data_IF_616208859893
#
_entry.id   IF_616208859893
#
_cell.length_a   1.000
_cell.length_b   1.000
_cell.length_c   1.000
_cell.angle_alpha   90.00
_cell.angle_beta   90.00
_cell.angle_gamma   90.00
#
_symmetry.space_group_name_H-M   'P 1'
#
loop_
_entity.id
_entity.type
_entity.pdbx_description
1 polymer ?
#
# COMPACT_ATOMS: atom_id res chain seq x y z
N UNK A 1 17.22 -0.42 -0.86
CA UNK A 1 17.17 -2.48 -1.12
C UNK A 1 17.04 -2.62 0.95
N UNK A 2 17.97 -2.66 1.40
CA UNK A 2 17.79 -2.85 2.86
C UNK A 2 16.61 -2.45 3.61
N UNK A 3 15.96 -1.34 3.32
CA UNK A 3 14.44 -0.81 3.84
C UNK A 3 13.50 -1.93 3.68
N UNK A 4 13.44 -2.48 2.04
CA UNK A 4 12.12 -2.69 1.40
C UNK A 4 12.47 -4.44 2.50
N UNK A 5 13.83 -5.07 2.29
CA UNK A 5 13.65 -6.33 3.23
C UNK A 5 13.23 -6.56 4.88
N UNK A 6 13.59 -5.34 5.33
CA UNK A 6 13.10 -5.53 6.77
C UNK A 6 12.08 -5.15 6.58
N UNK A 7 11.44 -4.15 5.83
CA UNK A 7 9.72 -3.57 6.13
C UNK A 7 8.74 -5.28 5.90
N UNK A 8 9.31 -6.17 4.64
CA UNK A 8 8.58 -7.32 4.58
C UNK A 8 8.97 -8.34 5.62
N UNK A 9 10.03 -8.63 6.96
CA UNK A 9 10.03 -9.26 7.69
C UNK A 9 9.51 -8.34 9.10
N UNK A 10 8.43 -7.39 8.61
CA UNK A 10 8.19 -6.50 9.86
C UNK A 10 6.42 -7.49 10.37
N UNK A 11 6.02 -7.25 11.26
CA UNK A 11 5.04 -7.70 12.09
C UNK A 11 3.72 -6.81 11.36
N UNK A 12 2.63 -6.91 10.95
CA UNK A 12 1.75 -6.02 10.74
C UNK A 12 1.77 -4.78 10.82
N UNK A 13 1.50 -4.82 12.31
CA UNK A 13 1.35 -3.55 13.45
C UNK A 13 2.71 -2.71 13.37
N UNK A 14 3.78 -3.73 13.19
CA UNK A 14 5.05 -2.20 12.57
C UNK A 14 5.01 -2.00 11.53
N UNK A 15 4.53 -2.53 10.20
CA UNK A 15 4.28 -2.18 9.14
C UNK A 15 3.65 -0.98 8.68
N UNK A 16 2.26 -0.51 9.49
CA UNK A 16 1.41 0.29 9.72
C UNK A 16 1.90 1.34 10.29
N UNK A 17 2.62 0.99 12.16
CA UNK A 17 3.61 2.26 12.24
C UNK A 17 4.63 2.63 11.53
N UNK A 18 5.56 2.01 11.40
CA UNK A 18 6.25 2.62 9.96
C UNK A 18 5.58 3.30 8.93
N UNK A 19 4.34 2.84 8.34
CA UNK A 19 3.89 3.50 6.81
C UNK A 19 3.30 4.79 7.85
N UNK A 20 2.98 5.10 8.83
CA UNK A 20 2.52 6.34 9.35
C UNK A 20 3.56 7.29 9.76
N UNK A 21 4.61 6.70 10.41
CA UNK A 21 5.86 7.59 10.65
C UNK A 21 6.66 7.99 9.36
N UNK A 22 7.00 6.98 8.64
CA UNK A 22 7.55 7.62 7.15
C UNK A 22 6.98 7.74 6.15
N UNK A 23 5.64 7.17 5.78
CA UNK A 23 5.08 6.70 4.48
C UNK A 23 4.65 8.11 4.12
N UNK A 24 4.75 8.43 2.81
CA UNK A 24 4.00 9.70 2.66
C UNK A 24 2.51 9.36 1.78
N UNK A 25 1.56 9.21 2.17
CA UNK A 25 0.38 9.55 2.00
C UNK A 25 -0.17 10.01 0.05
N UNK A 26 -0.23 8.99 -0.76
CA UNK A 26 -0.05 9.68 -2.35
C UNK A 26 -1.40 9.84 -2.93
N UNK A 27 -2.36 8.96 -1.89
CA UNK A 27 -3.77 9.11 -1.68
C UNK A 27 -4.64 7.83 -1.57
N UNK A 28 -5.67 8.00 -1.49
CA UNK A 28 -6.63 6.83 -1.86
C UNK A 28 -7.64 6.76 -3.30
N UNK A 29 -8.22 5.96 -3.50
CA UNK A 29 -8.76 5.38 -4.08
C UNK A 29 -10.47 4.24 -3.85
N UNK A 30 -11.46 4.05 -4.62
CA UNK A 30 -12.28 3.32 -4.29
C UNK A 30 -11.81 1.96 -5.23
N UNK A 31 -12.19 1.15 -4.98
CA UNK A 31 -12.00 -0.33 -5.78
C UNK A 31 -12.53 -1.67 -5.23
N UNK A 32 -13.52 -2.09 -6.10
CA UNK A 32 -14.82 -2.63 -5.78
C UNK A 32 -15.74 -2.70 -4.32
N UNK A 33 -16.06 -1.30 -4.26
CA UNK A 33 -16.12 -1.05 -3.23
C UNK A 33 -15.57 -0.78 -1.63
N UNK A 34 -14.62 -0.89 -1.80
CA UNK A 34 -13.11 -1.24 -0.52
C UNK A 34 -12.39 0.48 -0.94
N UNK A 35 -11.92 1.48 -0.05
CA UNK A 35 -11.18 2.25 -0.15
C UNK A 35 -9.43 1.68 0.25
N UNK A 36 -8.87 1.85 -0.82
CA UNK A 36 -7.37 2.04 -1.24
C UNK A 36 -6.80 2.45 -0.56
N UNK A 37 -5.91 2.74 0.04
CA UNK A 37 -4.71 3.79 0.07
C UNK A 37 -3.52 3.26 -0.42
N UNK A 38 -2.28 4.43 -0.63
CA UNK A 38 -1.32 3.93 -1.35
C UNK A 38 -0.13 5.42 -0.65
N UNK A 39 0.67 4.63 -0.20
CA UNK A 39 1.65 5.26 0.18
C UNK A 39 3.14 5.00 -0.56
N UNK A 40 3.97 5.87 -0.79
CA UNK A 40 5.38 6.31 -0.73
C UNK A 40 6.19 6.20 0.30
N UNK A 41 7.02 5.33 0.36
CA UNK A 41 7.90 4.72 1.46
C UNK A 41 9.30 5.07 1.12
N UNK A 42 9.93 5.88 0.84
CA UNK A 42 11.53 5.68 0.54
C UNK A 42 11.98 5.53 -0.64
N UNK A 43 12.01 4.48 -1.19
CA UNK A 43 12.28 3.86 -2.44
C UNK A 43 11.32 3.07 -3.06
N UNK A 44 10.20 2.58 -2.41
CA UNK A 44 9.27 2.14 -3.06
C UNK A 44 7.47 2.13 -2.47
N UNK A 45 6.57 1.47 -3.07
CA UNK A 45 5.27 1.88 -2.69
C UNK A 45 4.46 0.92 -2.03
N UNK A 46 3.71 1.34 -1.22
CA UNK A 46 2.52 0.01 -0.67
C UNK A 46 1.65 0.65 -0.79
N UNK A 47 0.56 -0.51 -1.21
CA UNK A 47 -0.87 -0.48 -0.78
C UNK A 47 -1.55 -1.13 0.17
N UNK A 48 -2.56 -0.43 1.04
CA UNK A 48 -3.17 -0.27 2.29
C UNK A 48 -4.41 -0.70 1.72
N UNK A 49 -5.37 -1.76 2.47
CA UNK A 49 -6.65 -1.88 2.84
C UNK A 49 -6.34 -2.26 4.00
N UNK A 50 -7.79 -1.32 4.64
CA UNK A 50 -8.01 -1.18 6.64
C UNK A 50 -9.07 -1.76 6.72
N UNK A 51 -9.34 -2.13 7.92
CA UNK A 51 -10.89 -2.91 8.07
C UNK A 51 -11.70 -1.41 7.89
N UNK A 52 -12.40 -1.78 7.36
CA UNK A 52 -13.68 -1.00 7.21
C UNK A 52 -13.69 0.61 6.60
N UNK A 53 -12.48 0.38 5.85
CA UNK A 53 -12.34 1.55 5.11
C UNK A 53 -11.64 2.72 5.89
N UNK A 54 -11.61 2.08 7.27
CA UNK A 54 -10.79 3.29 8.57
C UNK A 54 -9.40 3.10 8.62
N UNK A 55 -8.52 4.02 8.16
CA UNK A 55 -7.33 4.09 8.47
C UNK A 55 -6.67 3.95 9.37
N UNK A 56 -7.57 4.39 10.60
CA UNK A 56 -7.10 4.41 12.26
C UNK A 56 -7.34 2.23 12.36
N UNK A 57 -8.15 1.58 12.17
CA UNK A 57 -8.32 0.39 12.67
C UNK A 57 -6.60 -0.12 11.75
N UNK A 58 -6.98 -1.35 11.87
CA UNK A 58 -5.79 -2.57 11.18
C UNK A 58 -6.03 -2.85 9.68
N UNK A 59 -4.96 -3.05 9.03
CA UNK A 59 -4.99 -3.16 7.83
C UNK A 59 -5.15 -4.78 7.41
N UNK A 60 -6.08 -5.17 6.53
CA UNK A 60 -6.69 -6.06 5.72
C UNK A 60 -5.67 -6.62 4.65
N UNK A 61 -4.94 -5.76 4.07
CA UNK A 61 -4.23 -6.37 3.06
C UNK A 61 -3.48 -5.02 2.78
N UNK A 62 -1.80 -5.89 2.63
CA UNK A 62 -0.67 -5.17 2.30
C UNK A 62 0.09 -5.44 0.91
N UNK A 63 0.69 -4.63 0.29
CA UNK A 63 0.94 -5.18 -0.81
C UNK A 63 1.89 -4.34 -2.05
N UNK A 64 3.42 -4.67 -1.15
CA UNK A 64 4.29 -3.60 -1.87
C UNK A 64 5.20 -3.90 -3.25
N UNK A 65 5.11 -2.29 -3.94
CA UNK A 65 5.36 -2.14 -5.06
C UNK A 65 6.97 -1.60 -5.05
N UNK A 66 7.99 -2.23 -6.10
CA UNK A 66 9.09 -2.11 -6.21
C UNK A 66 9.83 -1.34 -6.81
N UNK A 67 8.82 -1.11 -7.84
CA UNK A 67 9.05 0.18 -8.68
C UNK A 67 7.90 0.78 -9.58
N UNK A 68 8.24 2.38 -9.80
CA UNK A 68 7.06 2.28 -10.24
C UNK A 68 5.94 1.92 -11.45
N UNK A 69 7.43 1.36 -12.44
CA UNK A 69 6.70 -0.03 -13.89
C UNK A 69 6.08 -0.39 -12.83
N UNK A 70 6.33 -0.94 -11.50
CA UNK A 70 5.46 -2.43 -10.99
C UNK A 70 4.13 -1.86 -10.30
N UNK A 71 3.90 -0.70 -10.35
CA UNK A 71 3.00 0.00 -9.64
C UNK A 71 2.16 0.18 -10.97
N UNK A 72 2.35 0.83 -11.72
CA UNK A 72 1.90 0.89 -13.12
C UNK A 72 1.15 -0.21 -13.95
N UNK A 73 1.80 -1.17 -13.79
CA UNK A 73 1.57 -2.37 -14.53
C UNK A 73 0.55 -2.96 -13.66
N UNK A 74 0.40 -3.03 -12.63
CA UNK A 74 -0.59 -3.34 -11.53
C UNK A 74 -2.27 -2.70 -11.63
N UNK A 75 -1.60 -0.92 -11.52
CA UNK A 75 -2.92 -0.09 -11.69
C UNK A 75 -3.47 -0.23 -13.32
N UNK A 76 -2.73 -0.29 -14.32
CA UNK A 76 -2.86 -0.64 -15.45
C UNK A 76 -4.24 -1.95 -15.67
N UNK A 77 -2.95 -2.84 -15.38
CA UNK A 77 -4.02 -4.14 -15.46
C UNK A 77 -5.61 -3.95 -14.96
N UNK A 78 -5.49 -3.64 -13.04
CA UNK A 78 -6.68 -3.31 -12.19
C UNK A 78 -7.74 -2.37 -13.29
N UNK A 79 -7.38 -1.20 -14.07
CA UNK A 79 -7.91 -0.83 -14.84
C UNK A 79 -8.74 -1.03 -16.17
N UNK A 80 -7.75 -1.90 -16.49
CA UNK A 80 -8.56 -3.05 -17.86
C UNK A 80 -9.42 -4.20 -17.64
N UNK A 81 -9.18 -4.23 -16.01
CA UNK A 81 -10.64 -5.60 -15.01
C UNK A 81 -11.48 -4.74 -15.04
N UNK A 82 -11.58 -3.47 -14.64
CA UNK A 82 -12.83 -2.49 -14.17
C UNK A 82 -13.84 -1.72 -15.18
N UNK A 83 -13.06 -1.87 -16.45
CA UNK A 83 -13.26 -1.34 -17.50
C UNK A 83 -13.40 -1.88 -19.01
#
# INVERSE_FOLDING_TARGET
>A
MFHKLAFKYYSESRKIAFLREEGIMLGARQRHGQKVYLYMLKDFFVEVIYEKDDIDLEPIKLETFTSLDNLNAYLEKEFKTAF
#
